data_IF_600727043478
#
_entry.id   IF_600727043478
#
_cell.length_a   1.000
_cell.length_b   1.000
_cell.length_c   1.000
_cell.angle_alpha   90.00
_cell.angle_beta   90.00
_cell.angle_gamma   90.00
#
_symmetry.space_group_name_H-M   'P 1'
#
loop_
_entity.id
_entity.type
_entity.pdbx_description
1 polymer ?
#
# COMPACT_ATOMS: atom_id res chain seq x y z
N UNK A 1 18.75 -22.50 -22.81
CA UNK A 1 19.62 -22.45 -21.19
C UNK A 1 18.20 -23.54 -20.76
N UNK A 2 18.76 -24.76 -20.40
CA UNK A 2 17.21 -25.70 -19.74
C UNK A 2 16.19 -25.11 -18.89
N UNK A 3 15.25 -25.12 -19.42
CA UNK A 3 14.13 -24.95 -18.37
C UNK A 3 13.65 -25.88 -17.52
N UNK A 4 13.99 -25.69 -16.43
CA UNK A 4 14.12 -27.23 -15.55
C UNK A 4 12.33 -27.02 -14.82
N UNK A 5 11.72 -27.59 -15.40
CA UNK A 5 10.22 -27.64 -15.00
C UNK A 5 10.02 -27.71 -13.36
N UNK A 6 9.38 -27.19 -13.29
CA UNK A 6 9.15 -26.80 -11.44
C UNK A 6 9.38 -28.29 -11.36
N UNK A 7 9.31 -28.89 -9.81
CA UNK A 7 9.07 -29.58 -9.15
C UNK A 7 7.30 -30.11 -8.87
N UNK A 8 6.88 -31.12 -8.77
CA UNK A 8 5.56 -31.01 -8.54
C UNK A 8 6.01 -30.97 -7.28
N UNK A 9 4.79 -30.00 -6.54
CA UNK A 9 4.89 -29.61 -5.22
C UNK A 9 5.36 -28.07 -4.92
N UNK A 10 5.90 -27.65 -5.73
CA UNK A 10 6.75 -26.25 -5.31
C UNK A 10 5.95 -24.95 -6.30
N UNK A 11 5.57 -23.88 -5.53
CA UNK A 11 5.61 -22.76 -6.30
C UNK A 11 6.43 -22.51 -7.40
N UNK A 12 6.24 -21.39 -8.64
CA UNK A 12 6.70 -21.12 -9.26
C UNK A 12 7.68 -20.14 -8.72
N UNK A 13 9.26 -20.31 -9.56
CA UNK A 13 9.74 -18.83 -8.89
C UNK A 13 9.23 -17.57 -9.75
N UNK A 14 8.88 -16.45 -8.88
CA UNK A 14 8.49 -15.59 -9.59
C UNK A 14 8.86 -14.84 -11.07
N UNK A 15 10.91 -15.15 -10.72
CA UNK A 15 11.56 -14.84 -12.22
C UNK A 15 11.36 -15.88 -13.34
N UNK A 16 10.04 -17.08 -12.94
CA UNK A 16 9.70 -18.06 -14.38
C UNK A 16 8.75 -17.91 -14.44
N UNK A 17 7.61 -17.02 -14.06
CA UNK A 17 6.77 -16.46 -14.76
C UNK A 17 6.26 -15.64 -16.23
N UNK A 18 5.91 -16.87 -17.16
CA UNK A 18 5.98 -16.46 -18.66
C UNK A 18 5.00 -14.70 -18.46
N UNK A 19 5.39 -13.96 -19.43
CA UNK A 19 4.47 -12.96 -19.60
C UNK A 19 3.27 -13.07 -20.42
N UNK A 20 1.93 -12.99 -20.23
CA UNK A 20 1.48 -13.61 -21.11
C UNK A 20 1.04 -12.90 -22.53
N UNK A 21 0.81 -13.14 -23.92
CA UNK A 21 1.21 -12.55 -24.95
C UNK A 21 0.50 -11.19 -25.06
N UNK A 22 1.35 -10.52 -25.56
CA UNK A 22 0.91 -8.37 -25.59
C UNK A 22 0.87 -7.73 -24.68
N UNK A 23 1.87 -8.54 -23.49
CA UNK A 23 1.72 -8.20 -22.27
C UNK A 23 3.19 -7.75 -21.88
N UNK A 24 4.05 -7.74 -22.94
CA UNK A 24 5.71 -7.77 -23.24
C UNK A 24 5.37 -5.94 -22.51
N UNK A 25 6.81 -5.89 -22.13
CA UNK A 25 7.49 -4.76 -21.06
C UNK A 25 6.23 -4.36 -19.93
N UNK A 26 5.70 -5.08 -19.31
CA UNK A 26 4.83 -4.17 -18.72
C UNK A 26 5.42 -3.96 -17.10
N UNK A 27 6.66 -4.18 -17.16
CA UNK A 27 8.06 -3.94 -15.78
C UNK A 27 8.10 -2.10 -16.36
N UNK A 28 7.66 -1.33 -17.68
CA UNK A 28 8.22 -0.40 -17.89
C UNK A 28 7.17 0.93 -17.12
N UNK A 29 5.71 -0.27 -16.38
CA UNK A 29 4.24 0.60 -16.18
C UNK A 29 4.87 0.85 -14.27
N UNK A 30 6.08 0.26 -13.94
CA UNK A 30 6.21 -0.29 -12.45
C UNK A 30 7.21 0.65 -11.67
N UNK A 31 7.48 1.50 -10.89
CA UNK A 31 9.16 1.61 -10.56
C UNK A 31 10.00 0.03 -9.97
N UNK A 32 10.90 0.79 -10.01
CA UNK A 32 11.67 -0.78 -10.22
C UNK A 32 12.03 -1.53 -8.97
N UNK A 33 11.26 -0.74 -7.90
CA UNK A 33 11.26 -1.47 -6.73
C UNK A 33 9.76 -1.98 -6.02
N UNK A 34 9.09 -1.86 -6.85
CA UNK A 34 8.27 -2.86 -7.10
C UNK A 34 8.65 -4.57 -8.30
N UNK A 35 9.52 -4.31 -8.98
CA UNK A 35 9.39 -5.29 -9.90
C UNK A 35 10.64 -6.40 -8.93
N UNK A 36 10.39 -7.95 -9.62
CA UNK A 36 11.66 -8.81 -8.91
C UNK A 36 12.88 -8.53 -9.60
N UNK A 37 13.76 -8.35 -9.15
CA UNK A 37 15.12 -7.84 -9.28
C UNK A 37 16.27 -8.95 -9.05
N UNK A 38 16.98 -9.02 -10.12
CA UNK A 38 18.32 -10.26 -10.16
C UNK A 38 19.14 -9.87 -8.72
N UNK A 39 19.36 -8.97 -7.96
CA UNK A 39 19.55 -8.06 -7.25
C UNK A 39 18.72 -8.89 -5.73
N UNK A 40 17.85 -9.32 -6.02
CA UNK A 40 17.48 -9.82 -4.76
C UNK A 40 17.04 -11.56 -5.12
N UNK A 41 17.08 -11.81 -6.36
CA UNK A 41 16.77 -13.37 -6.60
C UNK A 41 16.76 -14.14 -5.36
N UNK A 42 18.02 -14.59 -4.64
CA UNK A 42 18.07 -15.51 -3.54
C UNK A 42 17.26 -15.27 -2.72
N UNK A 43 17.00 -13.83 -2.32
CA UNK A 43 16.34 -13.54 -0.90
C UNK A 43 14.35 -13.83 -1.57
N UNK A 44 14.12 -13.29 -2.77
CA UNK A 44 12.98 -13.02 -3.30
C UNK A 44 12.26 -14.56 -3.66
N UNK A 45 13.28 -15.60 -3.83
CA UNK A 45 12.91 -17.51 -4.20
C UNK A 45 12.80 -17.76 -3.04
N UNK A 46 13.49 -17.36 -1.97
CA UNK A 46 13.44 -18.23 -0.61
C UNK A 46 12.55 -17.52 0.12
N UNK A 47 11.45 -16.94 -0.32
CA UNK A 47 10.33 -16.24 0.24
C UNK A 47 8.93 -16.73 -0.04
N UNK A 48 8.01 -17.12 0.60
CA UNK A 48 6.14 -17.03 0.39
C UNK A 48 6.23 -15.88 -0.29
N UNK A 49 5.61 -15.91 -1.71
CA UNK A 49 4.95 -14.63 -2.36
C UNK A 49 3.10 -15.09 -2.93
N UNK A 50 2.34 -14.40 -2.34
CA UNK A 50 1.00 -14.64 -2.92
C UNK A 50 0.53 -13.78 -3.53
N UNK A 51 -0.59 -13.99 -4.65
CA UNK A 51 -1.65 -12.51 -5.11
C UNK A 51 -2.11 -12.45 -4.03
N UNK A 52 -2.53 -10.82 -3.79
CA UNK A 52 -3.47 -10.18 -2.97
C UNK A 52 -4.74 -9.71 -3.56
N UNK A 53 -5.19 -10.87 -3.72
CA UNK A 53 -6.42 -10.82 -4.62
C UNK A 53 -7.47 -9.51 -3.47
N UNK A 54 -7.30 -9.71 -2.30
CA UNK A 54 -8.42 -9.41 -1.50
C UNK A 54 -8.01 -7.73 -1.35
N UNK A 55 -7.45 -6.85 -2.01
CA UNK A 55 -6.77 -5.84 -2.26
C UNK A 55 -6.79 -5.41 -3.22
N UNK A 56 -6.51 -6.31 -4.44
CA UNK A 56 -5.72 -5.95 -5.60
C UNK A 56 -6.36 -6.88 -6.51
N UNK A 57 -7.41 -7.43 -6.65
CA UNK A 57 -8.28 -8.42 -7.63
C UNK A 57 -7.87 -8.57 -9.24
N UNK A 58 -7.27 -7.23 -9.71
CA UNK A 58 -7.24 -7.11 -11.01
C UNK A 58 -5.78 -7.04 -11.50
N UNK A 59 -5.77 -6.68 -12.60
CA UNK A 59 -4.14 -6.03 -13.36
C UNK A 59 -4.39 -4.89 -12.78
N UNK A 60 -3.41 -3.82 -12.16
CA UNK A 60 -3.14 -2.71 -12.05
C UNK A 60 -2.70 -1.75 -12.57
N UNK A 61 -3.55 -0.99 -13.08
CA UNK A 61 -3.16 0.13 -14.64
C UNK A 61 -2.02 1.12 -13.68
N UNK A 62 -0.80 1.62 -14.60
CA UNK A 62 0.25 2.52 -14.70
C UNK A 62 -0.27 3.71 -13.36
N UNK A 63 -1.93 4.14 -13.86
CA UNK A 63 -2.11 5.41 -13.15
C UNK A 63 -2.10 5.12 -11.71
N UNK A 64 -2.72 3.54 -11.41
CA UNK A 64 -3.01 3.02 -9.81
C UNK A 64 -2.19 2.91 -9.35
N UNK A 65 -1.01 2.12 -9.73
CA UNK A 65 0.36 2.16 -8.98
C UNK A 65 0.63 2.59 -7.59
N UNK A 66 -0.19 4.39 -8.00
CA UNK A 66 -0.14 5.49 -6.51
C UNK A 66 -0.42 4.78 -5.03
N UNK A 67 -1.42 3.93 -5.44
CA UNK A 67 -2.40 3.49 -4.69
C UNK A 67 -2.01 2.21 -3.56
N UNK A 68 -0.21 1.77 -4.22
CA UNK A 68 -0.08 0.57 -3.97
C UNK A 68 0.94 0.81 -2.41
N UNK A 69 1.11 1.83 -2.49
CA UNK A 69 2.44 1.88 -1.49
C UNK A 69 1.83 2.20 -0.07
N UNK A 70 0.36 2.73 -0.49
CA UNK A 70 0.41 3.58 1.17
C UNK A 70 0.25 2.02 2.12
N UNK A 71 -1.02 1.12 1.90
CA UNK A 71 -1.01 0.16 2.85
C UNK A 71 0.70 -0.12 3.24
N UNK A 72 1.22 -0.62 2.32
CA UNK A 72 2.75 -1.25 3.01
C UNK A 72 3.53 -0.38 3.96
N UNK A 73 3.75 0.81 3.48
CA UNK A 73 3.95 1.76 4.32
C UNK A 73 3.35 1.96 5.59
N UNK A 74 1.86 1.63 5.35
CA UNK A 74 1.15 2.04 7.04
C UNK A 74 1.44 0.78 7.51
N UNK A 75 1.43 -0.45 7.20
CA UNK A 75 1.31 -1.59 8.00
C UNK A 75 2.63 -2.11 8.28
N UNK A 76 3.83 -1.40 7.17
CA UNK A 76 5.49 -1.65 8.13
C UNK A 76 5.06 -0.38 9.29
N UNK A 77 5.09 0.39 9.12
CA UNK A 77 4.44 1.34 10.24
C UNK A 77 4.18 1.06 12.08
N UNK A 78 3.27 0.52 11.38
CA UNK A 78 2.17 -0.15 12.91
C UNK A 78 2.68 -1.25 13.33
N UNK A 79 3.05 -2.47 12.32
CA UNK A 79 3.97 -3.54 12.93
C UNK A 79 5.15 -3.14 13.13
N UNK A 80 5.59 -2.36 13.22
CA UNK A 80 7.46 -2.33 12.97
C UNK A 80 7.58 -1.56 14.58
N UNK A 81 6.85 0.02 14.02
CA UNK A 81 7.50 0.64 14.97
C UNK A 81 6.39 1.15 16.39
N UNK A 82 4.84 1.05 15.62
CA UNK A 82 3.61 1.24 16.43
C UNK A 82 3.25 0.05 17.67
N UNK A 83 3.29 -0.90 17.35
CA UNK A 83 2.98 -2.38 18.01
C UNK A 83 3.98 -2.77 17.64
N UNK A 84 5.16 -2.79 17.54
CA UNK A 84 6.24 -3.80 17.50
C UNK A 84 5.84 -5.08 17.61
N UNK A 85 4.26 -5.89 17.05
CA UNK A 85 4.30 -6.96 16.28
C UNK A 85 5.57 -8.47 16.49
N UNK A 86 5.45 -9.34 17.51
CA UNK A 86 6.64 -9.52 17.61
C UNK A 86 7.42 -10.70 16.70
N UNK A 87 6.44 -11.69 15.74
CA UNK A 87 6.77 -12.35 14.46
C UNK A 87 6.97 -11.33 13.21
N UNK A 88 6.68 -10.33 13.04
CA UNK A 88 6.58 -9.90 11.70
C UNK A 88 7.14 -7.87 11.62
N UNK A 89 7.50 -7.82 11.06
CA UNK A 89 7.80 -6.53 10.47
C UNK A 89 7.66 -5.95 9.22
N UNK A 90 6.77 -6.06 8.89
CA UNK A 90 5.84 -5.08 7.72
C UNK A 90 5.80 -6.53 6.48
N UNK A 91 5.67 -6.59 5.22
CA UNK A 91 5.06 -6.43 3.83
C UNK A 91 5.77 -6.27 3.26
N UNK A 92 6.15 -6.68 2.26
CA UNK A 92 6.86 -6.55 0.78
C UNK A 92 6.04 -6.78 -0.26
N UNK A 93 5.88 -6.05 -1.52
CA UNK A 93 5.16 -6.36 -2.75
C UNK A 93 5.79 -6.29 -4.03
N UNK A 94 5.57 -7.24 -4.97
CA UNK A 94 5.91 -6.91 -6.33
C UNK A 94 5.18 -7.00 -7.34
N UNK A 95 5.17 -6.41 -8.46
CA UNK A 95 4.09 -6.66 -9.70
C UNK A 95 4.99 -7.63 -10.53
N UNK A 96 4.10 -8.62 -10.84
CA UNK A 96 3.75 -9.73 -11.88
C UNK A 96 2.79 -9.08 -13.08
N UNK A 97 2.75 -9.06 -14.28
CA UNK A 97 1.73 -9.04 -15.28
C UNK A 97 0.67 -7.75 -14.44
N UNK A 98 1.42 -6.71 -13.96
CA UNK A 98 0.11 -6.12 -13.36
C UNK A 98 -0.62 -6.39 -11.90
N UNK A 99 -0.25 -8.15 -11.70
CA UNK A 99 -1.08 -8.73 -10.39
C UNK A 99 0.13 -8.05 -9.54
N UNK A 100 -0.43 -7.78 -8.36
CA UNK A 100 0.27 -7.69 -6.99
C UNK A 100 0.78 -8.59 -6.09
N UNK A 101 1.60 -8.85 -6.40
CA UNK A 101 2.08 -10.45 -5.29
C UNK A 101 3.09 -9.58 -3.45
N UNK A 102 2.10 -10.03 -2.94
CA UNK A 102 2.88 -10.40 -1.07
C UNK A 102 3.58 -10.95 -0.73
N UNK A 103 4.53 -10.77 0.42
CA UNK A 103 5.40 -11.48 1.29
C UNK A 103 5.62 -10.67 2.58
N UNK A 104 5.55 -11.66 3.41
CA UNK A 104 5.42 -11.05 5.25
C UNK A 104 6.90 -11.10 5.46
N UNK A 105 7.62 -9.89 6.08
CA UNK A 105 8.75 -9.70 6.95
C UNK A 105 8.85 -10.80 8.20
N UNK A 106 9.22 -11.59 8.26
CA UNK A 106 9.27 -12.55 9.46
C UNK A 106 10.54 -12.10 10.27
N UNK A 107 10.54 -11.72 11.86
CA UNK A 107 10.95 -11.96 12.65
C UNK A 107 11.86 -13.29 13.10
N UNK A 108 13.07 -13.67 13.09
CA UNK A 108 13.30 -15.34 13.45
C UNK A 108 14.16 -15.04 14.91
N UNK A 109 14.84 -13.87 14.95
CA UNK A 109 16.19 -13.89 15.63
C UNK A 109 15.21 -13.88 17.41
N UNK A 110 15.17 -14.97 18.59
CA UNK A 110 14.31 -15.43 19.68
C UNK A 110 14.37 -13.49 20.80
N UNK A 111 15.69 -13.32 20.64
CA UNK A 111 15.73 -12.31 21.25
C UNK A 111 15.13 -11.09 21.03
N UNK A 112 14.97 -10.56 19.66
CA UNK A 112 14.19 -9.46 18.97
C UNK A 112 13.10 -9.87 19.06
N UNK A 113 12.49 -10.87 18.93
CA UNK A 113 11.00 -10.99 18.93
C UNK A 113 10.50 -11.26 20.81
N UNK A 114 11.29 -10.95 21.65
CA UNK A 114 11.59 -10.67 23.06
C UNK A 114 11.14 -10.06 23.43
N UNK A 115 12.10 -9.05 23.11
CA UNK A 115 12.47 -7.21 23.43
C UNK A 115 10.83 -6.94 22.72
N UNK A 116 10.55 -7.30 21.64
CA UNK A 116 9.05 -6.67 20.74
C UNK A 116 8.15 -6.62 21.49
N UNK A 117 8.23 -8.53 22.21
CA UNK A 117 6.94 -8.62 23.05
C UNK A 117 6.60 -7.80 24.38
N UNK A 118 7.42 -6.84 25.02
CA UNK A 118 7.41 -5.93 26.13
C UNK A 118 6.20 -4.92 25.14
N UNK A 119 6.94 -4.19 23.92
CA UNK A 119 6.23 -2.87 23.70
C UNK A 119 4.88 -3.37 23.15
N UNK A 120 4.74 -4.73 22.03
CA UNK A 120 3.13 -5.13 22.15
C UNK A 120 2.55 -5.60 23.16
N UNK A 121 2.89 -6.29 23.96
CA UNK A 121 2.00 -6.29 25.21
C UNK A 121 1.62 -5.05 26.01
N UNK A 122 2.32 -3.94 25.93
CA UNK A 122 2.10 -2.98 26.54
C UNK A 122 1.18 -2.57 25.73
N UNK A 123 1.03 -2.45 24.51
CA UNK A 123 0.14 -1.26 23.78
C UNK A 123 -0.89 -1.91 23.13
N UNK A 124 -0.95 -3.18 23.06
CA UNK A 124 -1.74 -4.22 22.64
C UNK A 124 -2.65 -4.32 23.97
N UNK A 125 -2.10 -4.23 24.87
CA UNK A 125 -2.74 -4.37 26.17
C UNK A 125 -3.75 -3.27 26.65
N UNK A 126 -3.09 -1.89 26.66
CA UNK A 126 -3.94 -0.89 26.70
C UNK A 126 -4.85 -0.38 25.39
N UNK A 127 -4.70 -0.72 24.10
CA UNK A 127 -6.48 -0.94 23.26
C UNK A 127 -7.20 -1.75 24.01
N UNK A 128 -6.80 -3.00 24.46
CA UNK A 128 -8.20 -3.77 24.59
C UNK A 128 -8.50 -3.46 25.96
N UNK A 129 -7.74 -2.74 26.83
CA UNK A 129 -8.63 -2.27 28.07
C UNK A 129 -9.46 -1.19 27.66
N UNK A 130 -8.87 -0.52 26.88
CA UNK A 130 -9.99 1.01 26.51
C UNK A 130 -10.73 0.83 25.57
N UNK A 131 -11.00 -0.18 24.96
CA UNK A 131 -11.33 -1.05 23.36
C UNK A 131 -12.37 0.25 22.96
N UNK A 132 -13.92 0.43 23.51
CA UNK A 132 -15.09 1.36 23.59
C UNK A 132 -14.47 2.76 22.88
N UNK A 133 -13.28 3.52 23.71
CA UNK A 133 -13.44 5.02 23.98
C UNK A 133 -12.45 4.87 22.81
N UNK A 134 -11.30 3.34 22.11
CA UNK A 134 -10.13 3.91 21.31
C UNK A 134 -11.17 3.90 19.91
N UNK A 135 -11.72 2.59 20.03
CA UNK A 135 -12.65 2.63 18.78
C UNK A 135 -13.56 3.53 18.09
N UNK A 136 -14.27 4.24 19.33
CA UNK A 136 -14.80 5.39 18.92
C UNK A 136 -14.07 6.58 18.42
N UNK A 137 -12.88 6.77 18.96
CA UNK A 137 -11.95 7.87 18.32
C UNK A 137 -11.62 7.47 16.88
N UNK A 138 -11.40 6.41 17.03
CA UNK A 138 -10.73 5.47 15.45
C UNK A 138 -12.05 5.74 14.37
N UNK A 139 -13.33 5.47 14.58
CA UNK A 139 -14.52 5.75 14.04
C UNK A 139 -14.90 7.12 13.79
N UNK A 140 -14.75 8.11 14.95
CA UNK A 140 -14.73 9.50 14.82
C UNK A 140 -13.37 10.22 13.56
N UNK A 141 -11.97 9.74 13.29
CA UNK A 141 -11.42 10.51 12.53
C UNK A 141 -11.82 9.68 10.92
N UNK A 142 -12.08 8.00 11.17
CA UNK A 142 -12.90 7.52 9.71
C UNK A 142 -13.94 8.16 9.16
N UNK A 143 -15.22 9.07 10.11
CA UNK A 143 -15.93 9.23 9.65
C UNK A 143 -15.33 10.99 9.20
N UNK A 144 -14.80 11.67 10.01
CA UNK A 144 -14.24 12.63 9.13
C UNK A 144 -13.66 12.32 8.24
N UNK A 145 -12.29 11.33 7.68
CA UNK A 145 -11.81 11.34 6.45
C UNK A 145 -12.92 11.71 5.36
N UNK A 146 -13.65 10.11 5.41
CA UNK A 146 -15.15 9.86 4.43
C UNK A 146 -16.09 10.78 4.26
N UNK A 147 -15.93 12.05 5.29
CA UNK A 147 -16.64 13.15 5.05
C UNK A 147 -16.04 14.48 4.17
N UNK A 148 -14.82 14.44 4.64
CA UNK A 148 -13.92 15.48 3.53
C UNK A 148 -13.36 14.55 1.99
N UNK A 149 -13.70 13.63 2.45
CA UNK A 149 -13.41 12.74 0.53
C UNK A 149 -14.28 13.44 -0.01
N UNK A 150 -15.85 12.92 0.56
CA UNK A 150 -17.32 13.81 0.06
C UNK A 150 -17.32 15.19 -0.51
N UNK A 151 -17.16 15.64 0.45
CA UNK A 151 -16.54 17.21 -0.06
C UNK A 151 -15.79 17.76 -0.88
N UNK A 152 -15.26 16.95 -1.20
CA UNK A 152 -13.84 17.10 -2.39
C UNK A 152 -14.30 17.56 -3.15
N UNK A 153 -14.34 18.52 -4.16
CA UNK A 153 -14.83 19.63 -5.51
C UNK A 153 -13.66 18.93 -6.34
N UNK A 154 -13.90 18.21 -7.34
CA UNK A 154 -13.34 17.80 -9.05
C UNK A 154 -14.09 18.69 -9.45
N UNK A 155 -13.09 19.99 -10.23
CA UNK A 155 -13.47 21.07 -10.84
C UNK A 155 -13.67 20.28 -12.67
N UNK A 156 -14.30 20.98 -12.87
CA UNK A 156 -14.73 20.59 -14.62
C UNK A 156 -13.43 21.36 -15.31
N UNK A 157 -13.07 20.98 -16.07
CA UNK A 157 -12.14 21.34 -17.39
C UNK A 157 -12.54 22.21 -18.91
N UNK A 158 -13.34 23.06 -18.78
CA UNK A 158 -13.69 23.78 -19.56
C UNK A 158 -12.21 24.29 -20.74
N UNK A 159 -13.29 24.46 -22.49
CA UNK A 159 -12.51 24.99 -23.29
C UNK A 159 -11.21 26.28 -22.92
N UNK A 160 -12.08 27.41 -22.19
CA UNK A 160 -11.67 28.33 -21.48
C UNK A 160 -11.82 28.08 -20.26
N UNK A 161 -10.33 29.45 -19.57
CA UNK A 161 -10.87 29.68 -18.14
C UNK A 161 -11.61 31.23 -17.87
N UNK A 162 -12.25 31.05 -16.99
CA UNK A 162 -13.20 32.34 -16.96
C UNK A 162 -12.71 33.49 -16.18
N UNK A 163 -13.06 34.64 -16.75
CA UNK A 163 -12.55 36.07 -16.76
C UNK A 163 -12.00 36.15 -15.33
N UNK A 164 -12.50 36.16 -14.60
CA UNK A 164 -11.76 36.47 -13.61
C UNK A 164 -10.14 35.45 -13.01
N UNK A 165 -10.13 34.70 -13.82
CA UNK A 165 -8.92 34.21 -13.69
C UNK A 165 -7.62 35.25 -14.66
N UNK A 166 -8.07 35.76 -15.44
CA UNK A 166 -7.55 36.31 -16.38
C UNK A 166 -7.74 38.03 -15.87
N UNK A 167 -8.71 38.70 -15.56
CA UNK A 167 -9.32 39.96 -14.60
C UNK A 167 -8.51 39.86 -13.26
N UNK A 168 -7.46 39.12 -12.84
CA UNK A 168 -6.50 39.86 -11.39
C UNK A 168 -7.64 38.83 -9.72
N UNK A 169 -8.78 38.23 -10.45
CA UNK A 169 -9.34 37.71 -8.75
C UNK A 169 -8.91 36.83 -8.24
N UNK A 170 -8.02 36.24 -7.87
CA UNK A 170 -6.61 35.58 -7.34
C UNK A 170 -7.39 34.21 -7.35
N UNK A 171 -7.58 33.65 -8.09
CA UNK A 171 -8.55 32.87 -9.30
C UNK A 171 -7.32 31.57 -9.49
N UNK A 172 -7.48 30.39 -9.02
CA UNK A 172 -6.47 29.46 -9.97
C UNK A 172 -7.24 29.23 -10.94
N UNK A 173 -5.95 28.66 -11.58
CA UNK A 173 -6.85 27.50 -13.04
C UNK A 173 -7.69 26.49 -12.85
N UNK A 174 -8.60 26.31 -13.65
CA UNK A 174 -9.04 24.63 -13.14
C UNK A 174 -8.19 23.53 -12.87
N UNK A 175 -6.45 23.29 -14.30
CA UNK A 175 -5.76 22.61 -14.07
C UNK A 175 -5.33 22.34 -12.94
N UNK A 176 -5.17 23.45 -11.84
CA UNK A 176 -4.18 23.75 -10.28
C UNK A 176 -5.34 23.08 -9.80
N UNK A 177 -6.56 23.29 -10.00
CA UNK A 177 -7.53 22.87 -8.74
C UNK A 177 -7.54 21.50 -8.55
N UNK A 178 -7.65 20.80 -10.09
CA UNK A 178 -8.44 19.57 -10.17
C UNK A 178 -6.72 19.39 -9.78
N UNK A 179 -5.35 19.33 -9.76
CA UNK A 179 -4.32 19.04 -9.12
C UNK A 179 -4.03 19.07 -7.88
N UNK A 180 -4.95 19.98 -7.20
CA UNK A 180 -5.04 20.22 -5.92
C UNK A 180 -5.97 19.38 -5.21
N UNK A 181 -7.11 18.94 -6.31
CA UNK A 181 -8.21 17.62 -5.49
C UNK A 181 -7.72 16.81 -5.94
N UNK A 182 -6.94 16.20 -6.73
CA UNK A 182 -6.07 15.04 -6.68
C UNK A 182 -5.12 14.36 -5.65
N UNK A 183 -3.99 15.35 -5.42
CA UNK A 183 -3.11 15.51 -4.72
C UNK A 183 -3.90 15.16 -2.66
N UNK A 184 -4.75 16.12 -3.09
CA UNK A 184 -5.84 16.26 -1.34
C UNK A 184 -6.41 14.55 -1.49
N UNK A 185 -6.93 14.01 -2.70
CA UNK A 185 -7.11 12.93 -2.57
C UNK A 185 -6.19 11.40 -2.12
N UNK A 186 -5.35 11.94 -2.68
CA UNK A 186 -4.01 10.94 -2.20
C UNK A 186 -3.90 10.42 -1.13
N UNK A 187 -3.53 11.83 -0.36
CA UNK A 187 -3.39 12.24 1.05
C UNK A 187 -4.56 11.29 1.62
N UNK A 188 -5.45 11.91 1.81
CA UNK A 188 -6.66 11.11 2.64
C UNK A 188 -6.53 9.47 2.13
N UNK A 189 -6.48 8.83 1.09
CA UNK A 189 -6.25 7.18 1.23
C UNK A 189 -4.88 6.85 1.76
N UNK A 190 -3.70 7.88 2.07
CA UNK A 190 -2.78 7.54 2.86
C UNK A 190 -3.10 7.51 4.45
N UNK A 191 -4.03 8.41 4.82
CA UNK A 191 -4.41 8.79 6.25
C UNK A 191 -5.33 7.30 6.29
N UNK A 192 -6.46 7.33 5.31
CA UNK A 192 -7.05 5.87 5.59
C UNK A 192 -6.04 4.97 5.86
N UNK A 193 -5.72 4.41 5.51
CA UNK A 193 -4.25 3.25 5.18
C UNK A 193 -3.44 3.16 6.95
N UNK A 194 -3.61 4.34 7.73
CA UNK A 194 -2.32 4.77 8.54
C UNK A 194 -3.73 4.05 9.57
N UNK A 195 -4.77 4.50 9.74
CA UNK A 195 -5.78 4.65 10.65
C UNK A 195 -6.52 3.05 10.35
N UNK A 196 -6.25 2.13 9.15
CA UNK A 196 -7.05 1.06 8.87
C UNK A 196 -6.06 -0.49 9.57
N UNK A 197 -4.74 0.07 9.80
CA UNK A 197 -3.74 -0.71 10.89
C UNK A 197 -3.61 -0.23 12.06
N UNK A 198 -4.44 0.60 12.86
CA UNK A 198 -4.24 1.10 14.44
C UNK A 198 -5.21 -0.02 14.24
N UNK A 199 -6.30 -0.50 14.02
CA UNK A 199 -7.38 -1.40 14.46
C UNK A 199 -6.69 -2.82 13.94
N UNK A 200 -6.54 -2.51 12.53
CA UNK A 200 -6.47 -4.17 11.81
C UNK A 200 -5.43 -5.49 12.83
N UNK A 201 -4.36 -4.78 13.14
CA UNK A 201 -3.17 -5.64 13.73
C UNK A 201 -3.84 -6.11 15.35
N UNK A 202 -5.05 -5.67 16.02
CA UNK A 202 -5.23 -5.99 17.07
C UNK A 202 -6.26 -6.76 17.12
#
# INVERSE_FOLDING_TARGET
MATTAPKAGAFPSPYEIETPPGCEGWEEMYPYYALFDERRRETDENRFWFWNSMHFPVPMPAFDVICIDSPYQAVGAWQNRVFAVPPAMGIDYRCVNGYIYISGNPVTDPAKIAERAEFCQKRAGHYFQNWSELYGKWRAKMEALIRELGELKVPDLPEYEPDEVAFGDDRNTAFYELLSAYGRALRLGDLMWQHHFEFLLL
#
